data_IF_137232528284
#
_entry.id   IF_137232528284
#
_cell.length_a   1.000
_cell.length_b   1.000
_cell.length_c   1.000
_cell.angle_alpha   90.00
_cell.angle_beta   90.00
_cell.angle_gamma   90.00
#
_symmetry.space_group_name_H-M   'P 1'
#
loop_
_entity.id
_entity.type
_entity.pdbx_description
1 polymer ?
#
# COMPACT_ATOMS: atom_id res chain seq x y z
N UNK A 1 11.90 0.46 17.69
CA UNK A 1 10.60 0.50 16.86
C UNK A 1 9.46 0.61 17.55
N UNK A 2 8.23 1.47 16.65
CA UNK A 2 7.14 1.37 17.70
C UNK A 2 6.29 0.21 17.35
N UNK A 3 5.59 -0.51 18.57
CA UNK A 3 5.06 -1.78 18.60
C UNK A 3 3.41 -1.11 17.73
N UNK A 4 3.19 -2.28 17.10
CA UNK A 4 1.56 -2.53 16.59
C UNK A 4 0.95 -1.47 17.51
N UNK A 5 0.85 -2.42 18.77
CA UNK A 5 -0.34 -1.51 19.60
C UNK A 5 -0.23 0.20 20.15
N UNK A 6 0.89 0.56 19.68
CA UNK A 6 1.31 2.15 19.84
C UNK A 6 0.71 2.83 18.36
N UNK A 7 1.01 2.01 17.15
CA UNK A 7 0.66 2.89 16.45
C UNK A 7 -0.68 2.97 15.97
N UNK A 8 -1.10 1.96 16.29
CA UNK A 8 -2.87 2.19 16.49
C UNK A 8 -3.63 3.16 17.50
N UNK A 9 -2.88 2.74 18.09
CA UNK A 9 -3.44 3.77 20.17
C UNK A 9 -3.32 5.41 19.47
N UNK A 10 -2.41 5.71 18.69
CA UNK A 10 -1.91 6.97 18.76
C UNK A 10 -2.43 7.56 16.93
N UNK A 11 -3.27 6.55 16.28
CA UNK A 11 -4.00 6.27 15.05
C UNK A 11 -2.64 7.05 13.80
N UNK A 12 -1.33 6.34 13.50
CA UNK A 12 -0.56 6.49 13.13
C UNK A 12 -0.82 6.18 11.49
N UNK A 13 -1.83 4.95 11.65
CA UNK A 13 -2.05 4.04 10.68
C UNK A 13 -3.50 4.53 10.83
N UNK A 14 -4.50 4.63 9.97
CA UNK A 14 -5.97 4.28 9.94
C UNK A 14 -7.00 3.48 9.28
N UNK A 15 -7.65 3.11 9.13
CA UNK A 15 -8.97 2.52 8.18
C UNK A 15 -7.97 0.86 8.27
N UNK A 16 -7.95 1.00 9.33
CA UNK A 16 -7.78 -0.82 9.35
C UNK A 16 -8.89 -1.82 9.50
N UNK A 17 -9.07 -2.73 8.54
CA UNK A 17 -10.17 -3.47 7.92
C UNK A 17 -10.43 -4.70 9.42
N UNK A 18 -9.45 -4.81 10.49
CA UNK A 18 -9.31 -5.61 11.33
C UNK A 18 -8.41 -5.68 12.53
N UNK A 19 -8.31 -4.78 13.17
CA UNK A 19 -7.17 -4.00 13.77
C UNK A 19 -6.52 -5.46 15.05
N UNK A 20 -7.91 -6.46 15.36
CA UNK A 20 -6.93 -7.91 16.01
C UNK A 20 -5.62 -8.81 15.00
N UNK A 21 -6.43 -8.30 13.53
CA UNK A 21 -5.23 -9.57 13.08
C UNK A 21 -4.32 -8.77 11.95
N UNK A 22 -4.78 -7.41 12.30
CA UNK A 22 -3.67 -6.64 11.37
C UNK A 22 -2.19 -5.77 12.80
N UNK A 23 -2.59 -6.24 13.79
CA UNK A 23 -2.03 -5.56 14.99
C UNK A 23 -0.83 -6.37 14.92
N UNK A 24 0.60 -5.95 14.43
CA UNK A 24 2.04 -7.53 14.57
C UNK A 24 2.55 -6.27 15.96
N UNK A 25 3.69 -7.42 16.62
CA UNK A 25 4.33 -6.94 17.64
C UNK A 25 5.13 -5.80 17.72
N UNK A 26 5.42 -5.57 16.39
CA UNK A 26 6.46 -4.04 15.93
C UNK A 26 5.72 -3.56 14.79
N UNK A 27 4.29 -3.48 14.39
CA UNK A 27 3.98 -2.81 12.91
C UNK A 27 2.68 -3.11 12.58
N UNK A 28 1.97 -2.72 12.11
CA UNK A 28 0.83 -3.07 11.29
C UNK A 28 0.63 -3.50 9.83
N UNK A 29 0.34 -4.88 9.83
CA UNK A 29 -0.01 -5.25 8.09
C UNK A 29 -1.19 -3.97 7.43
N UNK A 30 -1.09 -4.39 6.39
CA UNK A 30 -2.07 -3.54 5.66
C UNK A 30 -2.67 -4.23 4.28
N UNK A 31 -3.98 -3.91 4.07
CA UNK A 31 -4.72 -4.73 3.33
C UNK A 31 -5.14 -4.15 1.94
N UNK A 32 -5.20 -4.84 1.10
CA UNK A 32 -5.31 -4.55 -0.25
C UNK A 32 -6.30 -3.77 -0.35
N UNK A 33 -6.86 -2.99 -1.14
CA UNK A 33 -7.54 -1.90 -1.79
C UNK A 33 -7.89 -2.33 -2.99
N UNK A 34 -6.99 -1.73 -3.55
CA UNK A 34 -7.12 -1.81 -5.41
C UNK A 34 -5.94 -1.95 -6.21
N UNK A 35 -6.18 -3.03 -7.03
CA UNK A 35 -4.49 -3.21 -8.54
C UNK A 35 -4.91 -2.57 -9.74
N UNK A 36 -4.04 -1.67 -9.81
CA UNK A 36 -4.21 -1.24 -10.94
C UNK A 36 -2.61 -1.65 -11.94
N UNK A 37 -2.80 -1.26 -13.69
CA UNK A 37 -1.95 -2.02 -14.26
C UNK A 37 -1.12 -0.58 -14.62
N UNK A 38 -0.12 -0.34 -15.24
CA UNK A 38 0.48 1.20 -15.95
C UNK A 38 0.19 1.00 -17.70
N UNK A 39 -0.85 2.02 -18.10
CA UNK A 39 -0.61 2.01 -19.45
C UNK A 39 0.29 2.51 -20.18
N UNK A 40 1.01 3.05 -19.50
CA UNK A 40 2.23 4.24 -20.37
C UNK A 40 3.41 4.05 -19.70
N UNK A 41 4.71 4.49 -20.59
CA UNK A 41 5.96 5.02 -19.88
C UNK A 41 5.77 6.17 -18.72
N UNK A 42 6.28 6.47 -17.59
CA UNK A 42 6.52 7.19 -16.98
C UNK A 42 8.18 7.95 -17.75
N UNK A 43 8.58 9.71 -16.99
CA UNK A 43 9.74 9.86 -16.95
C UNK A 43 9.90 10.53 -15.95
N UNK A 44 11.04 10.15 -15.74
CA UNK A 44 11.74 10.34 -14.12
C UNK A 44 12.73 11.73 -14.69
N UNK A 45 13.29 12.90 -14.12
CA UNK A 45 14.12 13.41 -13.94
C UNK A 45 14.66 14.11 -12.98
N UNK A 46 15.57 14.83 -13.14
CA UNK A 46 16.49 15.04 -11.77
C UNK A 46 16.41 16.45 -11.06
N UNK A 47 15.71 17.27 -12.11
CA UNK A 47 15.19 18.67 -11.87
C UNK A 47 13.47 18.70 -11.45
N UNK A 48 12.57 17.48 -12.04
CA UNK A 48 11.49 17.57 -11.97
C UNK A 48 10.92 18.50 -13.17
N UNK A 49 11.64 19.27 -14.18
CA UNK A 49 11.23 20.31 -14.81
C UNK A 49 10.58 19.34 -16.48
N UNK A 50 10.82 18.21 -16.44
CA UNK A 50 10.20 17.34 -17.40
C UNK A 50 9.95 15.85 -17.33
N UNK A 51 9.29 16.12 -15.69
CA UNK A 51 8.53 14.88 -14.87
C UNK A 51 7.30 14.42 -15.53
N UNK A 52 6.63 13.42 -15.79
CA UNK A 52 5.53 12.78 -16.04
C UNK A 52 5.46 11.63 -15.62
N UNK A 53 4.49 11.75 -14.87
CA UNK A 53 3.53 10.53 -14.52
C UNK A 53 3.22 9.73 -15.33
N UNK A 54 3.19 8.38 -15.17
CA UNK A 54 2.79 6.59 -15.79
C UNK A 54 1.05 7.13 -15.71
N UNK A 55 0.47 6.75 -16.60
CA UNK A 55 -1.03 6.53 -16.81
C UNK A 55 -1.52 4.97 -16.05
N UNK A 56 -2.48 4.71 -15.10
CA UNK A 56 -3.07 3.12 -15.09
C UNK A 56 -4.50 3.08 -15.40
N UNK A 57 -4.74 2.34 -15.23
CA UNK A 57 -6.27 1.50 -15.38
C UNK A 57 -6.27 0.68 -14.32
N UNK A 58 -7.38 1.20 -13.35
CA UNK A 58 -8.00 -0.12 -12.45
C UNK A 58 -8.00 -1.93 -13.35
N UNK A 59 -7.68 -2.58 -12.25
CA UNK A 59 -8.02 -3.93 -12.47
C UNK A 59 -8.92 -4.23 -11.52
N UNK A 60 -9.94 -5.06 -12.32
CA UNK A 60 -11.53 -5.33 -11.35
C UNK A 60 -11.23 -6.55 -10.91
N UNK A 61 -12.02 -7.07 -9.20
CA UNK A 61 -12.02 -8.40 -9.19
C UNK A 61 -12.88 -9.33 -9.57
N UNK A 62 -12.62 -10.54 -9.08
CA UNK A 62 -13.92 -11.40 -9.66
C UNK A 62 -14.85 -11.02 -9.59
N UNK A 63 -16.66 -11.01 -8.80
CA UNK A 63 -17.28 -10.63 -8.70
C UNK A 63 -17.71 -11.86 -7.89
N UNK A 64 -17.43 -13.39 -8.66
CA UNK A 64 -17.78 -14.62 -7.43
C UNK A 64 -17.26 -15.13 -6.24
N UNK A 65 -16.07 -14.02 -5.83
CA UNK A 65 -14.53 -15.12 -5.23
C UNK A 65 -14.23 -13.75 -4.70
N UNK A 66 -14.41 -12.57 -5.18
CA UNK A 66 -13.26 -11.48 -4.96
C UNK A 66 -11.68 -11.81 -4.83
N UNK A 67 -11.63 -12.06 -6.01
CA UNK A 67 -9.85 -12.76 -6.41
C UNK A 67 -9.75 -12.03 -7.79
N UNK A 68 -8.27 -11.69 -7.72
CA UNK A 68 -7.85 -11.08 -8.95
C UNK A 68 -6.52 -12.42 -9.43
N UNK A 69 -6.78 -12.54 -10.70
CA UNK A 69 -5.42 -13.16 -11.31
C UNK A 69 -4.51 -11.91 -12.44
N UNK A 70 -3.16 -12.03 -11.61
CA UNK A 70 -2.26 -11.17 -12.35
C UNK A 70 -1.43 -12.03 -12.85
N UNK A 71 -1.28 -12.17 -14.01
CA UNK A 71 -0.24 -12.10 -15.00
C UNK A 71 1.51 -11.80 -14.98
N UNK A 72 2.40 -12.46 -15.03
CA UNK A 72 3.79 -12.01 -15.09
C UNK A 72 3.71 -10.54 -15.49
N UNK A 73 4.70 -9.70 -14.41
CA UNK A 73 4.45 -8.45 -14.16
C UNK A 73 4.46 -7.40 -13.58
N UNK A 74 4.78 -6.08 -13.63
CA UNK A 74 4.64 -5.53 -12.54
C UNK A 74 3.04 -4.46 -12.25
N UNK A 75 2.52 -4.26 -10.77
CA UNK A 75 1.38 -3.50 -10.86
C UNK A 75 1.50 -2.47 -9.56
N UNK A 76 0.86 -1.48 -9.94
CA UNK A 76 0.72 -0.46 -8.78
C UNK A 76 -0.37 -1.25 -7.90
N UNK A 77 -0.06 -0.70 -6.83
CA UNK A 77 -0.85 -1.21 -5.22
C UNK A 77 -1.29 -0.14 -4.47
N UNK A 78 -2.27 0.16 -3.98
CA UNK A 78 -3.16 0.74 -3.48
C UNK A 78 -3.77 -0.04 -1.97
N UNK A 79 -3.23 0.75 -0.98
CA UNK A 79 -3.69 0.17 0.51
C UNK A 79 -5.07 0.76 1.04
N UNK A 80 -5.75 0.05 2.16
CA UNK A 80 -7.33 0.63 2.52
C UNK A 80 -6.69 1.49 3.40
N UNK A 81 -5.59 1.49 4.29
CA UNK A 81 -4.66 2.39 5.14
C UNK A 81 -4.65 3.41 4.94
N UNK A 82 -4.99 4.54 5.28
CA UNK A 82 -4.35 6.29 5.98
C UNK A 82 -3.17 6.05 6.66
N UNK A 83 -2.05 6.75 6.11
CA UNK A 83 -1.16 6.73 6.64
C UNK A 83 -1.00 8.16 7.28
N UNK A 84 -0.33 8.57 8.59
CA UNK A 84 -0.43 10.09 9.09
C UNK A 84 1.13 9.58 10.15
N UNK A 85 2.72 9.87 9.39
CA UNK A 85 3.56 10.04 10.00
C UNK A 85 4.05 11.53 10.82
N UNK A 86 3.97 11.19 12.38
CA UNK A 86 4.43 12.34 12.94
C UNK A 86 5.82 12.67 12.70
N UNK A 87 6.35 14.30 12.86
CA UNK A 87 7.50 14.46 12.54
C UNK A 87 8.56 13.80 13.43
N UNK A 88 8.69 13.14 14.54
CA UNK A 88 9.31 12.32 15.24
C UNK A 88 9.84 10.64 15.03
N UNK A 89 9.07 10.65 13.52
CA UNK A 89 9.08 9.33 13.44
C UNK A 89 9.09 8.60 12.31
N UNK A 90 9.73 7.81 11.47
CA UNK A 90 9.70 7.25 10.12
C UNK A 90 8.85 5.83 10.01
N UNK A 91 8.89 5.40 8.75
CA UNK A 91 8.03 4.24 8.48
C UNK A 91 8.88 3.31 7.76
N UNK A 92 9.04 1.82 7.63
CA UNK A 92 8.96 1.02 6.53
C UNK A 92 8.20 -0.24 5.90
N UNK A 93 7.78 -0.01 4.90
CA UNK A 93 7.53 -1.02 4.63
C UNK A 93 7.84 -2.10 3.59
N UNK A 94 7.28 -3.49 4.58
CA UNK A 94 8.05 -4.87 4.29
C UNK A 94 7.16 -5.36 3.63
N UNK A 95 6.86 -6.46 2.43
CA UNK A 95 6.42 -7.57 1.95
C UNK A 95 6.80 -8.64 2.97
N UNK A 96 5.51 -8.98 2.87
CA UNK A 96 5.35 -10.37 3.74
C UNK A 96 6.11 -11.48 3.53
N UNK A 97 6.94 -12.32 3.67
CA UNK A 97 7.79 -13.08 3.62
C UNK A 97 6.71 -14.54 2.69
N UNK A 98 5.25 -14.53 3.07
CA UNK A 98 4.52 -15.54 2.28
C UNK A 98 3.85 -14.88 0.84
N UNK A 99 4.52 -14.22 0.74
CA UNK A 99 4.23 -13.12 -1.03
C UNK A 99 5.59 -13.83 -1.54
#
# INVERSE_FOLDING_TARGET
MLSGASIVKRAIVRNLRAVASQQQPCGVDLSLHRVLKWTSPATVDLDNSRRKAATTSELPFNHEGGTITLDQGAYLVEFNETVSIPLDCMGQIFVRSSL
#
